data_IF_758233495556
#
_entry.id   IF_758233495556
#
_cell.length_a   1.000
_cell.length_b   1.000
_cell.length_c   1.000
_cell.angle_alpha   90.00
_cell.angle_beta   90.00
_cell.angle_gamma   90.00
#
_symmetry.space_group_name_H-M   'P 1'
#
loop_
_entity.id
_entity.type
_entity.pdbx_description
1 polymer ?
#
# COMPACT_ATOMS: atom_id res chain seq x y z
N UNK A 1 16.14 3.53 -9.07
CA UNK A 1 17.64 4.15 -9.48
C UNK A 1 18.32 4.85 -8.20
N UNK A 2 17.76 5.85 -7.76
CA UNK A 2 18.95 6.34 -6.92
C UNK A 2 19.26 5.73 -5.44
N UNK A 3 18.01 4.99 -5.15
CA UNK A 3 18.66 4.24 -3.93
C UNK A 3 19.02 2.90 -3.84
N UNK A 4 19.20 2.29 -5.30
CA UNK A 4 20.26 0.99 -5.61
C UNK A 4 19.06 -0.08 -5.17
N UNK A 5 17.93 0.08 -5.28
CA UNK A 5 16.84 -0.74 -4.58
C UNK A 5 16.30 -1.60 -6.34
N UNK A 6 15.70 -2.98 -5.66
CA UNK A 6 14.94 -3.69 -6.58
C UNK A 6 14.11 -3.33 -7.12
N UNK A 7 13.50 -2.80 -8.26
CA UNK A 7 11.99 -2.89 -8.27
C UNK A 7 11.53 -3.79 -9.15
N UNK A 8 10.22 -4.52 -8.35
CA UNK A 8 9.12 -5.56 -9.14
C UNK A 8 8.38 -4.63 -9.50
N UNK A 9 7.55 -4.91 -10.29
CA UNK A 9 5.86 -4.54 -10.79
C UNK A 9 5.01 -5.56 -10.96
N UNK A 10 4.01 -5.69 -10.67
CA UNK A 10 3.16 -6.89 -10.37
C UNK A 10 1.78 -6.33 -10.86
N UNK A 11 1.11 -6.89 -11.82
CA UNK A 11 0.16 -6.11 -12.45
C UNK A 11 -1.27 -6.71 -11.25
N UNK A 12 -2.18 -5.98 -10.61
CA UNK A 12 -3.13 -6.23 -9.78
C UNK A 12 -4.77 -6.51 -9.86
N UNK A 13 -4.56 -6.67 -11.84
CA UNK A 13 -5.91 -6.41 -12.46
C UNK A 13 -6.51 -7.93 -13.03
N UNK A 14 -5.67 -9.39 -13.00
CA UNK A 14 -6.14 -10.49 -12.73
C UNK A 14 -6.65 -10.79 -11.24
N UNK A 15 -6.08 -10.66 -10.31
CA UNK A 15 -6.93 -11.37 -9.05
C UNK A 15 -8.05 -10.52 -8.83
N UNK A 16 -7.68 -8.79 -8.87
CA UNK A 16 -8.54 -8.26 -8.80
C UNK A 16 -10.35 -8.22 -9.48
N UNK A 17 -10.20 -8.47 -10.66
CA UNK A 17 -11.07 -8.75 -11.63
C UNK A 17 -11.89 -10.33 -11.10
N UNK A 18 -10.83 -11.35 -10.89
CA UNK A 18 -10.82 -12.58 -10.18
C UNK A 18 -12.23 -12.52 -9.37
N UNK A 19 -11.91 -11.28 -8.16
CA UNK A 19 -12.98 -11.36 -6.66
C UNK A 19 -13.99 -10.77 -7.47
N UNK A 20 -13.84 -9.69 -8.53
CA UNK A 20 -15.30 -8.68 -9.04
C UNK A 20 -15.71 -9.98 -9.51
N UNK A 21 -15.57 -11.44 -10.35
CA UNK A 21 -16.13 -12.35 -10.96
C UNK A 21 -17.05 -13.03 -9.99
N UNK A 22 -16.40 -13.21 -8.77
CA UNK A 22 -16.99 -13.85 -7.64
C UNK A 22 -17.95 -13.15 -7.16
N UNK A 23 -17.98 -12.48 -7.06
CA UNK A 23 -18.81 -11.47 -5.91
C UNK A 23 -20.19 -11.15 -6.67
N UNK A 24 -19.91 -10.84 -8.53
CA UNK A 24 -20.68 -10.13 -9.29
C UNK A 24 -22.29 -10.77 -8.85
N UNK A 25 -22.81 -11.82 -8.59
CA UNK A 25 -23.91 -12.44 -8.48
C UNK A 25 -24.42 -11.82 -7.27
N UNK A 26 -23.65 -11.22 -6.37
CA UNK A 26 -24.07 -10.74 -4.70
C UNK A 26 -24.30 -9.54 -5.35
N UNK A 27 -23.50 -8.96 -5.67
CA UNK A 27 -23.25 -7.15 -5.87
C UNK A 27 -24.27 -6.42 -7.33
N UNK A 28 -24.88 -7.67 -8.47
CA UNK A 28 -25.89 -7.33 -9.23
C UNK A 28 -27.05 -6.61 -8.86
N UNK A 29 -26.59 -5.39 -9.54
CA UNK A 29 -27.74 -4.18 -9.32
C UNK A 29 -27.10 -2.64 -8.41
N UNK A 30 -26.29 -3.10 -8.07
CA UNK A 30 -25.07 -2.07 -6.60
C UNK A 30 -24.13 -1.34 -7.77
N UNK A 31 -24.43 -0.06 -7.68
CA UNK A 31 -23.85 0.66 -8.18
C UNK A 31 -21.95 0.63 -7.83
N UNK A 32 -20.58 0.59 -8.13
CA UNK A 32 -19.06 0.11 -7.54
C UNK A 32 -18.98 1.37 -6.70
N UNK A 33 -18.43 1.10 -5.37
CA UNK A 33 -18.60 2.25 -4.24
C UNK A 33 -16.73 1.30 -3.80
N UNK A 34 -16.73 2.07 -2.00
CA UNK A 34 -15.95 1.58 -1.41
C UNK A 34 -15.59 0.52 -1.30
N UNK A 35 -16.43 -0.42 -1.42
CA UNK A 35 -15.65 -1.98 -1.44
C UNK A 35 -14.66 -2.33 -2.53
N UNK A 36 -15.27 -2.19 -4.22
CA UNK A 36 -14.38 -2.30 -4.96
C UNK A 36 -12.64 -1.29 -4.88
N UNK A 37 -12.84 -0.23 -3.84
CA UNK A 37 -11.90 0.13 -3.91
C UNK A 37 -11.09 -0.31 -2.64
N UNK A 38 -11.38 -0.51 -1.69
CA UNK A 38 -10.84 -1.70 -0.56
C UNK A 38 -10.34 -2.65 -0.87
N UNK A 39 -11.16 -3.78 -1.98
CA UNK A 39 -10.77 -4.57 -3.25
C UNK A 39 -9.58 -4.40 -3.52
N UNK A 40 -9.79 -3.65 -4.44
CA UNK A 40 -7.89 -3.30 -4.65
C UNK A 40 -6.87 -3.08 -3.65
N UNK A 41 -6.69 -2.38 -2.91
CA UNK A 41 -6.12 -2.23 -1.55
C UNK A 41 -5.77 -3.36 -0.75
N UNK A 42 -6.80 -4.58 -0.74
CA UNK A 42 -6.62 -6.02 -0.70
C UNK A 42 -6.04 -6.92 -1.59
N UNK A 43 -5.78 -6.73 -2.42
CA UNK A 43 -5.46 -7.25 -3.63
C UNK A 43 -3.71 -7.25 -3.57
N UNK A 44 -3.40 -5.80 -3.58
CA UNK A 44 -2.11 -5.61 -3.40
C UNK A 44 -1.74 -6.05 -1.75
N UNK A 45 -2.25 -5.96 -0.97
CA UNK A 45 -1.98 -6.21 0.59
C UNK A 45 -1.13 -8.02 0.49
N UNK A 46 -2.69 -9.24 -0.18
CA UNK A 46 -1.91 -10.13 -0.05
C UNK A 46 -1.13 -10.76 -1.96
N UNK A 47 -0.86 -9.83 -2.63
CA UNK A 47 0.58 -9.97 -3.49
C UNK A 47 1.87 -9.63 -2.48
N UNK A 48 1.63 -8.95 -1.93
CA UNK A 48 3.05 -8.31 -1.07
C UNK A 48 3.07 -9.04 0.09
N UNK A 49 2.47 -9.74 0.85
CA UNK A 49 2.17 -11.12 1.78
C UNK A 49 2.72 -11.72 1.21
N UNK A 50 2.28 -12.73 -0.07
CA UNK A 50 2.89 -13.84 -0.37
C UNK A 50 4.40 -13.76 -0.97
N UNK A 51 4.67 -12.41 -1.14
CA UNK A 51 6.12 -12.17 -1.58
C UNK A 51 7.19 -12.37 -0.73
N UNK A 52 6.82 -11.60 0.62
CA UNK A 52 7.27 -11.61 1.98
C UNK A 52 7.24 -13.00 2.31
N UNK A 53 6.44 -14.09 2.36
CA UNK A 53 6.05 -15.86 2.93
C UNK A 53 7.52 -15.69 1.93
N UNK A 54 7.27 -16.06 0.77
CA UNK A 54 8.08 -16.77 -0.04
C UNK A 54 9.47 -16.51 -0.78
N UNK A 55 9.64 -14.74 -0.12
CA UNK A 55 11.40 -14.92 -0.08
C UNK A 55 11.79 -14.24 1.31
N UNK A 56 11.08 -14.22 2.45
CA UNK A 56 11.65 -14.44 3.96
C UNK A 56 11.69 -13.06 4.09
N UNK A 57 11.28 -11.73 3.43
CA UNK A 57 11.13 -10.67 3.75
C UNK A 57 10.71 -10.16 5.12
N UNK A 58 10.67 -8.98 5.31
CA UNK A 58 9.60 -8.08 5.86
C UNK A 58 9.22 -7.05 5.23
N UNK A 59 7.54 -7.10 5.06
CA UNK A 59 7.04 -6.17 4.73
C UNK A 59 6.92 -4.84 5.31
N UNK A 60 7.01 -3.83 4.74
CA UNK A 60 7.22 -2.58 5.59
C UNK A 60 5.63 -1.88 5.00
N UNK A 61 5.11 -1.21 5.78
CA UNK A 61 3.61 -0.26 5.54
C UNK A 61 4.29 1.36 5.37
N UNK A 62 3.39 2.02 4.70
CA UNK A 62 3.84 3.18 4.33
C UNK A 62 2.96 4.23 5.11
N UNK A 63 2.05 3.42 5.53
CA UNK A 63 1.10 4.70 6.14
C UNK A 63 1.14 5.40 7.41
N UNK A 64 1.07 6.70 7.08
CA UNK A 64 1.27 7.43 8.28
C UNK A 64 0.24 8.18 9.33
N UNK A 65 0.77 8.74 10.42
CA UNK A 65 -0.16 9.09 11.31
C UNK A 65 -1.21 10.03 10.68
N UNK A 66 -0.97 10.77 9.86
CA UNK A 66 -2.38 11.46 8.98
C UNK A 66 -3.08 10.95 8.51
N UNK A 67 -3.39 9.75 7.43
CA UNK A 67 -3.82 8.67 6.96
C UNK A 67 -4.63 7.93 7.72
N UNK A 68 -4.07 7.57 9.41
CA UNK A 68 -4.86 6.81 10.64
C UNK A 68 -5.56 7.57 11.10
N UNK A 69 -5.08 8.92 11.57
CA UNK A 69 -6.37 9.61 12.11
C UNK A 69 -7.47 10.07 11.44
N UNK A 70 -7.42 10.16 10.23
CA UNK A 70 -8.60 10.51 9.26
C UNK A 70 -9.07 9.18 8.68
N UNK A 71 -8.54 8.07 9.27
CA UNK A 71 -9.36 6.87 8.51
C UNK A 71 -9.45 6.31 7.26
N UNK A 72 -8.08 6.74 6.35
CA UNK A 72 -7.99 6.83 4.91
C UNK A 72 -6.97 5.52 5.02
N UNK A 73 -7.11 4.70 5.43
CA UNK A 73 -6.60 3.18 5.64
C UNK A 73 -7.36 1.87 5.41
N UNK A 74 -7.36 1.09 4.48
CA UNK A 74 -7.86 -0.35 4.30
C UNK A 74 -7.13 -1.64 5.13
N UNK A 75 -7.73 -1.87 6.30
CA UNK A 75 -7.61 -3.20 6.84
C UNK A 75 -7.55 -4.19 6.11
N UNK A 76 -6.23 -4.75 6.33
CA UNK A 76 -5.85 -6.39 5.06
C UNK A 76 -5.24 -5.72 3.74
N UNK A 77 -5.44 -4.40 3.71
CA UNK A 77 -5.01 -3.95 2.02
C UNK A 77 -3.32 -3.10 2.40
N UNK A 78 -3.96 -1.95 2.51
CA UNK A 78 -2.27 -0.24 2.59
C UNK A 78 -1.73 -1.00 4.18
N UNK A 79 -2.42 -1.53 5.00
CA UNK A 79 -2.39 -1.79 6.33
C UNK A 79 -1.40 -3.00 6.63
N UNK A 80 -1.64 -3.78 6.07
CA UNK A 80 -0.86 -5.21 5.52
C UNK A 80 0.74 -5.09 5.59
N UNK A 81 1.42 -5.57 6.77
CA UNK A 81 2.55 -5.77 6.79
C UNK A 81 3.50 -5.85 8.40
N UNK A 82 4.74 -6.33 8.84
CA UNK A 82 5.50 -6.55 10.12
C UNK A 82 5.60 -5.28 10.67
N UNK A 83 6.15 -4.43 9.88
CA UNK A 83 6.44 -2.79 10.39
C UNK A 83 6.10 -1.55 9.68
N UNK A 84 5.37 -0.60 10.44
CA UNK A 84 5.32 0.75 9.74
C UNK A 84 6.26 1.50 9.99
N UNK A 85 7.33 2.29 9.93
CA UNK A 85 8.39 2.66 9.97
C UNK A 85 7.78 4.02 10.05
N UNK A 86 6.47 4.80 9.64
CA UNK A 86 6.11 6.46 9.42
C UNK A 86 5.11 6.07 10.04
N UNK A 87 4.42 5.13 10.89
CA UNK A 87 3.20 5.52 11.27
C UNK A 87 3.15 6.63 12.10
N UNK A 88 3.83 6.28 12.89
CA UNK A 88 3.66 7.69 13.89
C UNK A 88 4.10 9.39 13.90
N UNK A 89 4.59 9.50 12.57
CA UNK A 89 4.83 10.67 11.79
C UNK A 89 3.51 11.24 11.00
N UNK A 90 3.01 12.44 11.23
CA UNK A 90 2.40 13.37 10.80
C UNK A 90 2.68 13.91 9.06
N UNK A 91 2.19 13.38 8.23
CA UNK A 91 2.20 13.80 6.76
C UNK A 91 3.48 14.93 6.37
N UNK A 92 3.31 16.15 7.45
CA UNK A 92 4.08 17.22 7.24
C UNK A 92 5.36 16.88 7.81
N UNK A 93 5.69 16.18 8.97
CA UNK A 93 6.89 15.18 9.22
C UNK A 93 7.58 14.22 8.04
N UNK A 94 6.93 14.11 7.95
CA UNK A 94 7.42 12.85 6.64
C UNK A 94 8.22 14.14 5.38
N UNK A 95 7.69 14.89 5.29
CA UNK A 95 7.74 16.28 4.03
C UNK A 95 8.96 16.16 4.44
N UNK A 96 9.41 16.83 6.03
CA UNK A 96 10.48 17.42 6.48
C UNK A 96 11.18 16.48 6.68
N UNK A 97 11.19 15.05 6.65
CA UNK A 97 11.99 14.43 6.73
C UNK A 97 13.00 13.85 4.93
N UNK A 98 11.66 13.94 4.38
CA UNK A 98 12.48 13.42 2.99
C UNK A 98 13.23 15.09 2.75
N UNK A 99 12.83 16.65 2.73
CA UNK A 99 13.83 17.29 2.79
C UNK A 99 15.32 17.14 3.10
N UNK A 100 14.79 17.05 4.57
CA UNK A 100 16.55 16.77 5.42
C UNK A 100 17.20 15.96 4.49
N UNK A 101 17.11 14.99 4.17
CA UNK A 101 17.51 13.66 3.42
C UNK A 101 18.18 13.84 2.29
N UNK A 102 17.17 14.85 1.65
CA UNK A 102 17.58 15.21 0.18
C UNK A 102 19.06 16.44 0.25
N UNK A 103 18.55 17.04 1.53
CA UNK A 103 19.64 17.84 1.48
C UNK A 103 21.17 17.26 2.15
N UNK A 104 21.06 16.29 2.31
CA UNK A 104 23.02 15.37 1.98
C UNK A 104 23.12 14.68 0.69
N UNK A 105 22.07 14.25 0.54
CA UNK A 105 21.95 13.60 -1.05
C UNK A 105 20.95 13.44 -1.73
N UNK A 106 20.77 13.95 -3.04
CA UNK A 106 19.05 13.55 -3.89
C UNK A 106 18.90 11.90 -4.00
N UNK A 107 17.86 11.55 -3.07
CA UNK A 107 17.70 10.09 -2.94
C UNK A 107 16.28 10.27 -3.49
N UNK A 108 15.23 10.74 -3.41
CA UNK A 108 13.60 10.89 -2.99
C UNK A 108 13.39 11.92 -4.16
N UNK A 109 12.83 11.72 -5.22
CA UNK A 109 12.11 12.12 -6.21
C UNK A 109 11.41 13.50 -5.44
N UNK A 110 11.17 14.98 -6.22
CA UNK A 110 10.02 15.94 -5.24
C UNK A 110 8.92 15.88 -6.09
#
# INVERSE_FOLDING_TARGET
RLLGVRLETVAIEAPFKGFLEALSPLFNGLEPGIAEENLQSRCRGALMMALSNKFGGLLLTTGNKSEYAVGYATIYGDMCGGFGPIKDLYKTEVQALCRWRNARSPAIPE
#
